data_IF_828662262689
#
_entry.id   IF_828662262689
#
_cell.length_a   1.000
_cell.length_b   1.000
_cell.length_c   1.000
_cell.angle_alpha   90.00
_cell.angle_beta   90.00
_cell.angle_gamma   90.00
#
_symmetry.space_group_name_H-M   'P 1'
#
loop_
_entity.id
_entity.type
_entity.pdbx_description
1 polymer ?
#
# COMPACT_ATOMS: atom_id res chain seq x y z
N UNK A 1 9.28 5.24 2.93
CA UNK A 1 9.95 4.40 4.08
C UNK A 1 11.08 3.78 2.59
N UNK A 2 12.03 3.37 3.07
CA UNK A 2 12.94 2.61 2.74
C UNK A 2 14.43 2.86 3.11
N UNK A 3 14.61 4.40 3.27
CA UNK A 3 15.91 4.83 3.70
C UNK A 3 15.99 3.98 5.61
N UNK A 4 17.80 3.73 5.19
CA UNK A 4 18.02 3.14 6.70
C UNK A 4 17.41 3.71 7.86
N UNK A 5 17.32 4.92 8.04
CA UNK A 5 16.86 5.39 9.41
C UNK A 5 14.99 5.16 9.26
N UNK A 6 14.75 5.12 8.52
CA UNK A 6 13.12 4.71 8.88
C UNK A 6 12.90 3.39 8.74
N UNK A 7 13.69 2.56 8.43
CA UNK A 7 13.74 1.36 8.51
C UNK A 7 14.11 1.24 9.95
N UNK A 8 14.93 1.74 10.69
CA UNK A 8 15.34 1.53 12.41
C UNK A 8 14.06 2.11 13.05
N UNK A 9 13.31 3.42 12.46
CA UNK A 9 12.00 4.11 13.28
C UNK A 9 11.07 2.72 12.98
N UNK A 10 10.94 1.69 11.99
CA UNK A 10 9.75 1.30 11.96
C UNK A 10 9.70 -0.34 12.32
N UNK A 11 11.30 -0.52 13.15
CA UNK A 11 11.54 -1.45 13.63
C UNK A 11 10.85 -1.38 15.22
N UNK A 12 11.70 -0.49 15.36
CA UNK A 12 11.47 0.15 16.77
C UNK A 12 10.28 0.12 17.06
N UNK A 13 9.49 1.32 16.96
CA UNK A 13 8.30 2.24 17.07
C UNK A 13 7.51 1.36 16.73
N UNK A 14 7.61 -0.12 15.80
CA UNK A 14 5.99 -0.49 14.92
C UNK A 14 5.80 0.31 13.34
N UNK A 15 4.67 -0.04 13.05
CA UNK A 15 3.90 1.28 12.13
C UNK A 15 2.49 0.25 12.26
N UNK A 16 1.65 1.35 12.16
CA UNK A 16 -0.17 0.92 11.72
C UNK A 16 -0.58 1.35 10.75
N UNK A 17 -0.65 0.71 9.47
CA UNK A 17 -1.50 1.24 7.68
C UNK A 17 -2.94 0.85 8.34
N UNK A 18 -3.60 1.81 8.19
CA UNK A 18 -5.21 1.94 8.00
C UNK A 18 -5.78 2.37 6.85
N UNK A 19 -6.10 1.02 6.42
CA UNK A 19 -7.16 0.95 4.93
C UNK A 19 -8.69 1.46 5.42
N UNK A 20 -9.57 1.99 5.39
CA UNK A 20 -10.71 2.42 6.01
C UNK A 20 -11.73 2.01 4.98
N UNK A 21 -12.80 1.20 5.67
CA UNK A 21 -13.94 0.80 4.52
C UNK A 21 -14.32 1.96 3.50
N UNK A 22 -14.00 1.80 2.49
CA UNK A 22 -14.89 2.78 1.45
C UNK A 22 -15.66 2.29 0.63
N UNK A 23 -16.31 1.71 0.68
CA UNK A 23 -17.96 0.95 -0.60
C UNK A 23 -18.58 2.15 -0.18
N UNK A 24 -18.95 2.58 0.70
CA UNK A 24 -19.92 3.65 1.20
C UNK A 24 -19.34 4.90 0.62
N UNK A 25 -18.02 5.37 0.24
CA UNK A 25 -17.77 6.62 0.26
C UNK A 25 -17.77 6.39 -1.64
N UNK A 26 -17.20 5.79 -1.90
CA UNK A 26 -17.16 5.21 -3.94
C UNK A 26 -18.62 4.75 -4.11
N UNK A 27 -19.58 4.39 -3.32
CA UNK A 27 -20.75 4.67 -3.80
C UNK A 27 -21.72 3.00 -4.14
N UNK A 28 -21.61 2.73 -5.22
CA UNK A 28 -22.49 1.22 -5.79
C UNK A 28 -21.60 0.11 -5.71
N UNK A 29 -22.11 -0.98 -5.97
CA UNK A 29 -21.27 -2.13 -6.02
C UNK A 29 -20.35 -2.40 -7.34
N UNK A 30 -21.17 -1.13 -8.49
CA UNK A 30 -20.64 -1.17 -9.53
C UNK A 30 -19.41 -0.19 -9.79
N UNK A 31 -19.63 0.82 -8.79
CA UNK A 31 -18.57 2.01 -8.35
C UNK A 31 -17.20 1.28 -8.01
N UNK A 32 -17.86 0.31 -6.99
CA UNK A 32 -16.48 -0.09 -6.46
C UNK A 32 -15.78 -1.02 -7.38
N UNK A 33 -16.34 -2.12 -8.28
CA UNK A 33 -15.92 -2.36 -9.13
C UNK A 33 -14.63 -1.59 -10.60
N UNK A 34 -15.68 -0.54 -10.56
CA UNK A 34 -15.32 0.51 -11.63
C UNK A 34 -14.01 1.19 -10.76
N UNK A 35 -13.88 1.59 -9.80
CA UNK A 35 -12.44 1.74 -9.63
C UNK A 35 -11.54 1.02 -8.75
N UNK A 36 -12.21 -0.20 -8.22
CA UNK A 36 -10.63 -1.64 -8.36
C UNK A 36 -9.95 -1.79 -9.99
N UNK A 37 -10.65 -1.49 -11.54
CA UNK A 37 -9.93 -1.48 -12.33
C UNK A 37 -9.46 -0.30 -12.71
N UNK A 38 -9.79 0.75 -12.40
CA UNK A 38 -8.88 1.71 -12.31
C UNK A 38 -7.47 1.97 -11.36
N UNK A 39 -7.71 1.51 -10.29
CA UNK A 39 -6.04 0.87 -9.80
C UNK A 39 -5.68 -0.01 -10.38
N UNK A 40 -6.33 -1.00 -11.05
CA UNK A 40 -5.18 -1.78 -11.93
C UNK A 40 -4.03 -1.31 -12.86
N UNK A 41 -5.30 -0.10 -13.63
CA UNK A 41 -4.72 0.13 -14.51
C UNK A 41 -3.43 1.48 -14.22
N UNK A 42 -3.67 1.65 -12.83
CA UNK A 42 -2.68 2.73 -12.35
C UNK A 42 -1.19 1.91 -12.29
N UNK A 43 -1.17 0.59 -12.23
CA UNK A 43 0.24 -0.49 -12.43
C UNK A 43 0.43 -0.43 -13.93
N UNK A 44 0.09 -0.86 -14.83
CA UNK A 44 -0.47 -1.08 -16.20
C UNK A 44 -0.69 -2.65 -15.99
N UNK A 45 -1.80 -3.27 -14.91
CA UNK A 45 -2.10 -4.37 -14.73
C UNK A 45 -3.11 -5.12 -15.95
N UNK A 46 -3.52 -5.98 -16.12
CA UNK A 46 -4.78 -6.45 -16.66
C UNK A 46 -6.21 -5.72 -16.25
N UNK A 47 -6.80 -5.34 -16.85
CA UNK A 47 -8.12 -4.34 -16.21
C UNK A 47 -9.51 -4.35 -17.62
N UNK A 48 -10.39 -4.12 -17.12
CA UNK A 48 -11.64 -3.75 -18.46
C UNK A 48 -11.43 -2.12 -18.06
N UNK A 49 -10.80 -1.67 -19.26
CA UNK A 49 -10.84 -0.47 -19.88
C UNK A 49 -11.71 0.47 -19.52
N UNK A 50 -13.49 0.26 -20.06
CA UNK A 50 -14.57 1.13 -19.75
C UNK A 50 -14.95 0.97 -18.32
N UNK A 51 -14.23 -0.02 -17.28
CA UNK A 51 -14.32 0.60 -15.93
C UNK A 51 -13.69 1.39 -15.65
N UNK A 52 -12.55 0.94 -16.11
CA UNK A 52 -11.33 1.86 -15.50
C UNK A 52 -11.71 3.39 -16.12
N UNK A 53 -11.68 3.90 -17.17
CA UNK A 53 -12.54 5.34 -17.23
C UNK A 53 -13.17 5.36 -16.54
N UNK A 54 -14.74 4.71 -16.14
CA UNK A 54 -15.58 5.44 -15.13
C UNK A 54 -14.87 5.23 -13.56
N UNK A 55 -14.49 4.48 -13.29
CA UNK A 55 -13.10 3.91 -12.41
C UNK A 55 -12.65 5.60 -11.53
N UNK A 56 -12.12 6.18 -12.52
CA UNK A 56 -11.41 7.54 -12.20
C UNK A 56 -11.91 8.34 -11.75
N UNK A 57 -13.11 9.09 -11.93
CA UNK A 57 -13.70 10.04 -11.27
C UNK A 57 -14.09 9.35 -9.82
N UNK A 58 -14.43 8.22 -9.44
CA UNK A 58 -14.41 7.90 -8.43
C UNK A 58 -13.13 7.86 -7.20
N UNK A 59 -12.27 7.71 -7.99
CA UNK A 59 -10.66 7.90 -7.42
C UNK A 59 -10.56 9.10 -6.13
N UNK A 60 -10.79 10.00 -6.73
CA UNK A 60 -11.24 11.13 -6.09
C UNK A 60 -10.67 10.91 -4.37
N UNK A 61 -11.94 10.01 -4.05
CA UNK A 61 -11.74 9.85 -2.52
C UNK A 61 -10.99 8.90 -2.42
N UNK A 62 -9.85 8.02 -2.81
CA UNK A 62 -8.72 7.69 -2.74
C UNK A 62 -7.53 8.71 -2.93
N UNK A 63 -7.28 9.45 -3.60
CA UNK A 63 -6.31 10.20 -4.08
C UNK A 63 -5.88 11.21 -1.95
N UNK A 64 -6.94 11.28 -2.16
CA UNK A 64 -6.92 12.00 -0.43
C UNK A 64 -5.43 10.70 0.44
N UNK A 65 -5.28 10.21 0.06
CA UNK A 65 -4.40 9.11 1.09
C UNK A 65 -3.89 8.49 0.04
N UNK A 66 -3.63 8.01 -1.12
CA UNK A 66 -2.97 7.49 -2.42
C UNK A 66 -2.45 8.23 -3.36
N UNK A 67 -2.41 9.64 -2.91
CA UNK A 67 -1.87 10.83 -4.14
C UNK A 67 -2.67 11.33 -5.46
N UNK A 68 -3.32 11.60 -6.19
CA UNK A 68 -4.18 11.95 -7.46
C UNK A 68 -3.06 11.08 -8.14
N UNK A 69 -1.59 10.84 -8.00
CA UNK A 69 -1.70 10.21 -9.21
C UNK A 69 -1.05 8.67 -8.82
N UNK A 70 -1.73 8.26 -7.15
CA UNK A 70 -1.49 6.89 -6.80
C UNK A 70 -0.42 6.29 -6.16
N UNK A 71 0.41 7.10 -6.16
CA UNK A 71 1.64 6.82 -5.81
C UNK A 71 2.29 6.68 -4.30
N UNK A 72 0.70 6.61 -3.58
CA UNK A 72 1.21 6.86 -1.89
C UNK A 72 1.52 7.66 -0.95
N UNK A 73 1.55 8.09 0.06
CA UNK A 73 1.93 8.53 1.06
C UNK A 73 2.67 8.52 1.71
N UNK A 74 3.97 8.27 2.41
CA UNK A 74 4.64 7.72 3.02
C UNK A 74 4.38 7.95 4.78
N UNK A 75 3.66 9.42 4.60
CA UNK A 75 3.36 9.80 6.26
C UNK A 75 2.60 9.06 6.92
N UNK A 76 1.62 8.22 5.98
CA UNK A 76 0.71 7.88 6.39
C UNK A 76 0.59 6.43 6.21
N UNK A 77 1.82 5.92 5.24
CA UNK A 77 2.01 4.86 5.37
C UNK A 77 1.06 3.25 4.00
N UNK A 78 0.37 4.84 3.67
CA UNK A 78 -0.63 3.92 2.29
C UNK A 78 0.58 3.83 1.26
N UNK A 79 -0.19 2.71 0.64
CA UNK A 79 0.66 1.57 -0.55
C UNK A 79 0.56 2.59 -1.80
N UNK A 80 1.45 2.54 -2.47
CA UNK A 80 1.43 2.50 -3.95
C UNK A 80 0.99 2.04 -4.59
N UNK A 81 0.38 2.46 -5.39
CA UNK A 81 -1.01 1.94 -6.70
C UNK A 81 -0.34 1.79 -7.94
N UNK A 82 0.82 2.23 -8.36
CA UNK A 82 1.03 2.27 -9.47
C UNK A 82 2.41 1.33 -9.62
N UNK A 83 2.99 0.82 -8.66
CA UNK A 83 3.96 -0.37 -8.73
C UNK A 83 3.06 -1.86 -8.74
N UNK A 84 4.01 -3.10 -9.14
CA UNK A 84 3.67 -4.31 -8.71
C UNK A 84 3.89 -4.95 -7.85
N UNK A 85 3.71 -4.46 -6.96
CA UNK A 85 3.93 -4.68 -5.28
C UNK A 85 2.67 -4.96 -4.60
N UNK A 86 2.11 -6.11 -4.56
CA UNK A 86 0.79 -6.31 -3.72
C UNK A 86 0.71 -7.31 -2.75
N UNK A 87 0.58 -6.59 -1.37
CA UNK A 87 0.56 -7.29 -0.04
C UNK A 87 0.44 -8.47 0.39
N UNK A 88 -1.62 -7.99 -0.19
CA UNK A 88 -3.06 -8.35 0.36
C UNK A 88 -4.00 -9.01 -1.15
N UNK A 89 -2.94 -9.87 -1.61
CA UNK A 89 -3.52 -9.64 -3.02
C UNK A 89 -3.60 -9.54 -4.16
N UNK A 90 -3.66 -9.65 -5.39
CA UNK A 90 -3.83 -9.56 -6.38
C UNK A 90 -4.88 -9.42 -7.13
N UNK A 91 -5.33 -8.54 -8.37
CA UNK A 91 -6.50 -8.38 -8.97
C UNK A 91 -7.58 -8.06 -8.24
N UNK A 92 -8.67 -7.90 -9.23
CA UNK A 92 -10.64 -7.26 -9.24
C UNK A 92 -10.64 -7.99 -7.43
N UNK A 93 -10.80 -8.56 -7.76
CA UNK A 93 -11.45 -9.41 -6.45
C UNK A 93 -10.71 -8.88 -4.80
N UNK A 94 -9.71 -9.03 -5.32
CA UNK A 94 -8.53 -8.57 -3.87
C UNK A 94 -8.94 -6.76 -3.65
N UNK A 95 -8.79 -6.02 -4.69
CA UNK A 95 -8.95 -5.00 -4.81
C UNK A 95 -10.25 -4.49 -4.01
N UNK A 96 -11.33 -5.03 -4.51
CA UNK A 96 -12.93 -4.99 -4.07
C UNK A 96 -12.78 -5.20 -2.69
N UNK A 97 -12.19 -6.16 -2.35
CA UNK A 97 -12.33 -6.73 -0.98
C UNK A 97 -11.89 -6.01 -0.03
N UNK A 98 -10.64 -4.88 -0.57
CA UNK A 98 -9.95 -4.26 0.17
C UNK A 98 -10.90 -2.73 0.41
N UNK A 99 -11.01 -1.88 -0.76
CA UNK A 99 -12.08 -1.52 -0.85
C UNK A 99 -13.51 -1.10 -0.20
N UNK A 100 -14.07 -2.47 0.18
CA UNK A 100 -15.52 -3.00 0.81
C UNK A 100 -14.80 -3.23 2.29
N UNK A 101 -14.28 -3.39 2.47
CA UNK A 101 -13.84 -4.17 4.22
C UNK A 101 -12.67 -3.59 4.75
N UNK A 102 -12.36 -2.63 4.04
CA UNK A 102 -10.99 -1.85 4.57
C UNK A 102 -9.95 -2.85 5.25
N UNK A 103 -8.70 -2.61 5.76
CA UNK A 103 -7.64 -3.37 6.60
C UNK A 103 -6.86 -2.91 7.64
N UNK A 104 -7.01 -2.83 8.44
CA UNK A 104 -5.74 -2.69 9.46
C UNK A 104 -4.81 -3.49 9.57
N UNK A 105 -3.06 -2.79 9.42
CA UNK A 105 -2.35 -4.31 9.29
C UNK A 105 -1.45 -3.54 10.22
N UNK A 106 -0.79 -4.15 10.87
CA UNK A 106 0.08 -3.99 12.61
C UNK A 106 1.56 -4.27 11.88
N UNK A 107 2.29 -3.91 12.10
CA UNK A 107 3.82 -4.08 12.41
C UNK A 107 3.99 -3.84 13.61
N UNK A 108 4.30 -5.06 15.08
CA UNK A 108 4.13 -4.32 15.90
C UNK A 108 6.12 -3.81 16.24
N UNK A 109 5.77 -2.97 17.58
CA UNK A 109 7.08 -2.64 17.74
C UNK A 109 8.14 -3.84 18.13
N UNK A 110 9.64 -3.52 17.80
CA UNK A 110 10.39 -3.99 18.64
C UNK A 110 11.20 -3.53 19.67
N UNK A 111 11.16 -2.40 19.93
CA UNK A 111 11.81 -2.05 21.00
C UNK A 111 11.21 -3.11 22.28
N UNK A 112 12.01 -3.10 22.97
CA UNK A 112 11.91 -4.10 24.41
C UNK A 112 11.80 -5.87 24.21
N UNK A 113 12.34 -6.21 23.11
CA UNK A 113 12.34 -7.51 22.76
C UNK A 113 13.71 -7.65 22.23
N UNK A 114 14.40 -6.59 21.51
CA UNK A 114 15.59 -6.46 20.68
C UNK A 114 16.00 -5.05 21.10
N UNK A 115 17.89 -5.56 21.56
CA UNK A 115 18.55 -4.14 21.29
C UNK A 115 18.45 -3.11 20.30
N UNK A 116 19.20 -2.01 20.93
CA UNK A 116 19.09 -0.87 19.51
C UNK A 116 20.47 -1.35 18.66
N UNK A 117 21.36 -1.97 18.92
CA UNK A 117 22.34 -2.82 17.74
C UNK A 117 21.94 -3.64 17.26
N UNK A 118 20.89 -4.85 17.95
CA UNK A 118 20.19 -5.49 16.90
C UNK A 118 19.54 -5.05 16.19
N UNK A 119 18.46 -4.20 16.41
CA UNK A 119 17.88 -3.49 15.72
C UNK A 119 17.89 -2.76 13.90
N UNK A 120 19.69 -2.24 14.45
CA UNK A 120 20.37 -1.87 13.45
C UNK A 120 20.95 -2.83 12.74
N UNK A 121 21.19 -4.07 13.24
CA UNK A 121 21.81 -4.48 11.96
C UNK A 121 20.78 -5.50 11.42
N UNK A 122 19.12 -5.34 11.80
CA UNK A 122 18.24 -5.98 11.24
C UNK A 122 17.83 -5.07 10.01
N UNK A 123 17.95 -3.77 10.49
CA UNK A 123 17.83 -2.67 9.44
C UNK A 123 18.55 -2.57 8.33
N UNK A 124 19.73 -2.95 8.83
CA UNK A 124 20.82 -2.78 7.61
C UNK A 124 20.57 -4.03 6.73
N UNK A 125 20.38 -5.25 7.47
CA UNK A 125 19.81 -6.55 6.59
C UNK A 125 19.01 -6.14 5.63
N UNK A 126 17.53 -5.68 6.06
CA UNK A 126 16.20 -5.37 5.29
C UNK A 126 16.55 -4.25 4.16
N UNK A 127 17.77 -3.43 5.02
CA UNK A 127 17.67 -2.82 3.83
C UNK A 127 18.99 -3.07 2.51
N UNK A 128 19.69 -4.08 2.57
CA UNK A 128 20.46 -5.28 1.93
C UNK A 128 19.72 -5.87 1.36
N UNK A 129 18.67 -6.21 1.09
CA UNK A 129 17.82 -7.57 0.44
C UNK A 129 17.23 -6.13 -0.87
N UNK A 130 16.92 -5.02 -0.41
CA UNK A 130 16.62 -4.26 -1.70
C UNK A 130 17.87 -3.39 -2.37
N UNK A 131 18.80 -3.18 -1.92
CA UNK A 131 20.08 -2.29 -2.19
C UNK A 131 21.28 -3.53 -2.55
N UNK A 132 21.46 -4.44 -2.84
CA UNK A 132 22.38 -5.18 -3.11
C UNK A 132 22.45 -5.09 -4.45
N UNK A 133 23.83 -4.74 -4.64
CA UNK A 133 24.31 -4.49 -6.37
C UNK A 133 24.72 -6.01 -7.16
N UNK A 134 25.06 -6.71 -5.91
CA UNK A 134 25.12 -8.61 -6.87
C UNK A 134 24.07 -9.43 -6.59
N UNK A 135 22.76 -8.84 -6.18
CA UNK A 135 21.47 -9.66 -6.58
C UNK A 135 20.37 -9.00 -7.99
N UNK A 136 21.26 -8.36 -8.48
CA UNK A 136 20.25 -8.26 -9.87
C UNK A 136 21.30 -8.76 -11.31
#
# INVERSE_FOLDING_TARGET
>A
GGTPDKLVETITKGRIGNMPTMAAAVGTADDVKNVANYVLSLSNSPHDSVRANLGKEKFVVCAACHGADGKGMQAVGSANLTDNIWLHGFGENAIIAMVTNGKTNVMPAQEGKLSEAQIHVLASYVWGLSNNAAAK
#
